data_IF_029148649693
#
_entry.id   IF_029148649693
#
_cell.length_a   1.000
_cell.length_b   1.000
_cell.length_c   1.000
_cell.angle_alpha   90.00
_cell.angle_beta   90.00
_cell.angle_gamma   90.00
#
_symmetry.space_group_name_H-M   'P 1'
#
loop_
_entity.id
_entity.type
_entity.pdbx_description
1 polymer ?
#
# COMPACT_ATOMS: atom_id res chain seq x y z
N UNK A 1 15.88 25.48 6.26
CA UNK A 1 14.57 25.83 6.92
C UNK A 1 13.52 24.97 6.78
N UNK A 2 12.55 24.42 7.81
CA UNK A 2 11.65 23.38 7.25
C UNK A 2 10.32 23.55 6.80
N UNK A 3 9.86 22.99 6.14
CA UNK A 3 8.93 23.50 5.32
C UNK A 3 7.90 23.79 6.47
N UNK A 4 6.83 24.89 5.94
CA UNK A 4 6.04 25.25 6.41
C UNK A 4 4.98 24.60 6.58
N UNK A 5 4.82 23.56 5.83
CA UNK A 5 3.71 22.48 5.40
C UNK A 5 4.15 20.83 6.80
N UNK A 6 3.60 20.84 7.36
CA UNK A 6 3.91 19.46 8.42
C UNK A 6 3.22 18.43 7.81
N UNK A 7 4.03 17.15 8.47
CA UNK A 7 3.23 15.64 7.55
C UNK A 7 1.68 15.42 8.06
N UNK A 8 1.64 16.30 9.14
CA UNK A 8 0.20 15.88 9.80
C UNK A 8 -0.84 16.92 8.86
N UNK A 9 -0.34 18.27 8.45
CA UNK A 9 -1.05 19.45 7.52
C UNK A 9 -1.62 18.45 5.90
N UNK A 10 -0.27 17.70 5.59
CA UNK A 10 -0.35 17.06 4.25
C UNK A 10 -1.38 15.73 4.85
N UNK A 11 -1.29 15.22 5.12
CA UNK A 11 -2.44 13.70 5.80
C UNK A 11 -3.83 14.35 6.14
N UNK A 12 -3.97 15.76 6.59
CA UNK A 12 -5.35 16.37 6.87
C UNK A 12 -5.86 16.57 5.35
N UNK A 13 -4.70 17.22 4.68
CA UNK A 13 -5.23 18.41 3.44
C UNK A 13 -5.94 17.12 2.36
N UNK A 14 -4.55 16.07 2.30
CA UNK A 14 -5.10 14.39 1.55
C UNK A 14 -6.47 13.74 1.85
N UNK A 15 -6.98 13.90 3.10
CA UNK A 15 -7.49 12.98 3.60
C UNK A 15 -7.17 11.95 3.75
N UNK A 16 -6.13 11.22 3.84
CA UNK A 16 -5.61 9.92 4.18
C UNK A 16 -4.21 10.04 5.22
N UNK A 17 -4.00 8.86 5.98
CA UNK A 17 -2.69 8.87 6.93
C UNK A 17 -1.97 7.71 5.75
N UNK A 18 -0.16 8.79 5.83
CA UNK A 18 0.77 8.06 5.35
C UNK A 18 1.09 7.01 5.00
N UNK A 19 1.23 6.06 4.37
CA UNK A 19 1.29 4.51 4.35
C UNK A 19 2.41 3.82 3.80
N UNK A 20 3.17 2.81 4.02
CA UNK A 20 3.77 1.92 3.34
C UNK A 20 2.91 0.63 3.56
N UNK A 21 2.47 0.62 2.17
CA UNK A 21 1.60 -1.00 1.73
C UNK A 21 2.35 -1.82 1.20
N UNK A 22 2.89 -2.40 1.58
CA UNK A 22 3.78 -4.06 0.84
C UNK A 22 2.54 -5.10 0.84
N UNK A 23 2.54 -5.47 -0.47
CA UNK A 23 2.00 -6.71 -1.16
C UNK A 23 3.17 -7.82 -1.03
N UNK A 24 3.26 -8.40 -0.66
CA UNK A 24 3.61 -9.93 -1.18
C UNK A 24 2.78 -11.57 -0.90
N UNK A 25 3.63 -11.89 -0.98
CA UNK A 25 3.71 -13.80 -1.78
C UNK A 25 4.48 -14.12 -3.00
N UNK A 26 4.38 -15.53 -3.13
CA UNK A 26 4.95 -16.11 -4.31
C UNK A 26 5.18 -16.04 -6.00
N UNK A 27 3.63 -15.28 -5.98
CA UNK A 27 3.69 -14.94 -7.51
C UNK A 27 3.45 -13.41 -7.55
N UNK A 28 4.70 -13.25 -8.94
CA UNK A 28 5.28 -11.83 -9.15
C UNK A 28 3.76 -11.12 -9.67
N UNK A 29 3.42 -11.95 -11.06
CA UNK A 29 2.18 -11.20 -11.89
C UNK A 29 0.99 -10.55 -10.65
N UNK A 30 0.55 -11.48 -9.65
CA UNK A 30 -0.64 -11.77 -8.79
C UNK A 30 0.10 -10.15 -7.97
N UNK A 31 0.97 -10.02 -7.37
CA UNK A 31 0.85 -9.11 -6.87
C UNK A 31 1.08 -7.53 -7.52
N UNK A 32 1.66 -7.67 -8.35
CA UNK A 32 2.05 -6.14 -9.15
C UNK A 32 0.57 -5.95 -9.93
N UNK A 33 -0.38 -7.21 -10.21
CA UNK A 33 -1.64 -6.87 -10.66
C UNK A 33 -2.66 -6.30 -9.30
N UNK A 34 -2.91 -6.81 -8.57
CA UNK A 34 -3.27 -5.96 -7.40
C UNK A 34 -3.25 -5.03 -6.92
N UNK A 35 -1.64 -4.45 -6.85
CA UNK A 35 -1.14 -3.39 -6.77
C UNK A 35 -1.73 -2.08 -7.46
N UNK A 36 -1.37 -2.50 -8.64
CA UNK A 36 -1.89 -1.51 -9.62
C UNK A 36 -3.33 -1.56 -9.94
N UNK A 37 -3.91 -2.38 -9.73
CA UNK A 37 -6.16 -2.17 -9.09
C UNK A 37 -5.99 -1.20 -8.17
N UNK A 38 -5.33 -1.22 -6.97
CA UNK A 38 -5.48 -0.87 -5.88
C UNK A 38 -4.84 0.80 -6.02
N UNK A 39 -3.89 0.79 -7.01
CA UNK A 39 -3.28 2.00 -7.03
C UNK A 39 -4.36 2.90 -8.09
N UNK A 40 -4.33 2.57 -8.89
CA UNK A 40 -6.05 3.14 -9.78
C UNK A 40 -7.20 3.32 -9.39
N UNK A 41 -8.24 2.35 -8.61
CA UNK A 41 -8.43 2.71 -7.63
C UNK A 41 -8.78 3.56 -6.64
N UNK A 42 -7.45 3.74 -5.76
CA UNK A 42 -7.27 5.01 -4.88
C UNK A 42 -7.32 5.92 -5.41
N UNK A 43 -6.46 6.02 -6.60
CA UNK A 43 -6.13 7.59 -7.05
C UNK A 43 -7.68 8.85 -7.60
N UNK A 44 -8.61 7.04 -8.66
CA UNK A 44 -9.90 7.68 -9.14
C UNK A 44 -11.01 8.16 -7.92
N UNK A 45 -10.16 7.80 -6.68
CA UNK A 45 -11.47 8.23 -5.52
C UNK A 45 -10.16 9.56 -4.80
N UNK A 46 -9.76 10.21 -5.74
CA UNK A 46 -9.02 11.51 -4.88
C UNK A 46 -7.80 11.33 -4.06
N UNK A 47 -7.38 9.77 -3.77
CA UNK A 47 -6.28 9.73 -3.20
C UNK A 47 -5.03 10.21 -3.52
N UNK A 48 -4.32 10.36 -3.01
CA UNK A 48 -2.63 10.41 -2.90
C UNK A 48 -1.96 9.26 -2.85
N UNK A 49 -1.48 8.75 -3.64
CA UNK A 49 -0.74 7.14 -4.17
C UNK A 49 -0.12 7.46 -5.17
N UNK A 50 1.31 5.84 -4.95
CA UNK A 50 2.26 6.04 -5.89
C UNK A 50 2.50 4.05 -5.64
N UNK A 51 2.43 3.78 -7.11
CA UNK A 51 2.73 2.41 -6.88
C UNK A 51 4.26 2.32 -7.20
N UNK A 52 5.47 2.25 -6.58
CA UNK A 52 6.96 1.83 -7.16
C UNK A 52 6.61 0.57 -7.25
N UNK A 53 6.79 0.25 -8.28
CA UNK A 53 7.58 -0.91 -8.96
C UNK A 53 9.23 -1.34 -9.05
N UNK A 54 9.29 -1.72 -8.08
CA UNK A 54 10.71 -2.44 -7.59
C UNK A 54 10.92 -3.77 -8.26
N UNK A 55 10.32 -4.36 -9.21
CA UNK A 55 10.28 -5.67 -9.72
C UNK A 55 11.29 -6.17 -10.25
N UNK A 56 11.63 -7.03 -9.70
CA UNK A 56 12.52 -7.83 -10.40
C UNK A 56 14.03 -7.29 -10.61
N UNK A 57 14.55 -6.51 -9.74
CA UNK A 57 15.63 -6.38 -9.05
C UNK A 57 16.33 -6.52 -8.29
N UNK A 58 15.61 -7.66 -7.54
CA UNK A 58 15.98 -8.69 -6.27
C UNK A 58 16.07 -9.71 -6.73
N UNK A 59 16.06 -10.12 -7.89
CA UNK A 59 16.09 -11.79 -8.15
C UNK A 59 16.87 -11.89 -9.81
N UNK A 60 18.48 -11.52 -9.92
CA UNK A 60 19.21 -11.95 -10.72
C UNK A 60 19.44 -13.28 -10.86
N UNK A 61 19.27 -14.04 -11.85
CA UNK A 61 19.44 -15.25 -11.94
C UNK A 61 20.56 -16.09 -11.33
N UNK A 62 21.87 -15.35 -10.98
CA UNK A 62 22.84 -15.90 -10.93
C UNK A 62 23.93 -15.35 -9.70
N UNK A 63 22.70 -14.48 -9.26
CA UNK A 63 23.73 -14.21 -7.39
C UNK A 63 24.07 -15.61 -6.41
N UNK A 64 24.92 -15.58 -6.20
CA UNK A 64 25.80 -15.93 -5.32
C UNK A 64 24.87 -16.17 -3.87
N UNK A 65 24.52 -16.76 -2.88
CA UNK A 65 23.32 -16.93 -2.07
C UNK A 65 23.37 -15.74 -1.40
N UNK A 66 24.81 -15.78 -0.95
CA UNK A 66 25.61 -14.31 -0.13
C UNK A 66 25.25 -13.00 -0.43
N UNK A 67 25.65 -12.95 -1.66
CA UNK A 67 25.63 -11.60 -2.67
C UNK A 67 23.88 -11.34 -2.68
N UNK A 68 23.10 -12.02 -3.25
CA UNK A 68 21.58 -11.97 -3.36
C UNK A 68 20.92 -12.08 -2.03
N UNK A 69 21.73 -12.09 -0.70
CA UNK A 69 21.23 -12.10 0.72
C UNK A 69 21.48 -10.40 0.56
N UNK A 70 22.69 -10.06 0.90
CA UNK A 70 23.01 -8.68 0.97
C UNK A 70 22.36 -7.70 -0.30
N UNK A 71 22.57 -8.28 -1.22
CA UNK A 71 21.40 -7.39 -2.25
C UNK A 71 20.49 -7.05 -2.03
N UNK A 72 19.64 -8.07 -1.31
CA UNK A 72 18.07 -7.96 -1.00
C UNK A 72 17.85 -6.54 0.20
N UNK A 73 18.73 -7.16 1.11
CA UNK A 73 18.87 -5.99 2.16
C UNK A 73 19.04 -4.62 1.89
N UNK A 74 20.06 -4.07 1.16
CA UNK A 74 20.22 -3.11 0.26
C UNK A 74 19.17 -2.18 -0.30
N UNK A 75 18.72 -3.15 -0.76
CA UNK A 75 17.51 -3.08 -1.60
C UNK A 75 16.40 -2.29 -1.12
N UNK A 76 16.07 -3.72 0.09
CA UNK A 76 15.04 -2.90 1.22
C UNK A 76 15.24 -1.91 2.17
N UNK A 77 16.94 -1.51 2.50
CA UNK A 77 16.76 -0.21 3.16
C UNK A 77 16.53 1.08 2.03
N UNK A 78 16.99 1.05 0.74
CA UNK A 78 16.77 2.25 0.16
C UNK A 78 15.17 2.42 -0.43
N UNK A 79 14.63 1.32 -0.52
CA UNK A 79 13.25 1.31 -0.78
C UNK A 79 12.46 1.97 1.03
N UNK A 80 13.24 1.83 1.98
CA UNK A 80 12.75 2.31 3.19
C UNK A 80 13.06 3.65 3.46
N UNK A 81 14.11 4.22 2.89
CA UNK A 81 14.54 5.34 2.71
C UNK A 81 13.69 6.41 1.85
N UNK A 82 13.47 5.75 0.67
CA UNK A 82 12.56 6.26 -1.01
C UNK A 82 10.95 6.47 0.41
N UNK A 83 10.63 5.32 1.16
CA UNK A 83 9.58 5.08 1.66
C UNK A 83 9.30 6.36 3.11
N UNK A 84 9.77 6.36 3.75
CA UNK A 84 10.12 7.75 4.56
C UNK A 84 10.18 8.96 4.10
N UNK A 85 10.56 9.24 2.63
CA UNK A 85 10.56 10.98 2.25
C UNK A 85 8.69 10.41 1.73
N UNK A 86 8.60 9.72 0.75
CA UNK A 86 6.76 9.37 -0.03
C UNK A 86 6.46 9.89 1.16
N UNK A 87 6.33 9.21 2.31
CA UNK A 87 4.99 9.20 3.32
C UNK A 87 5.76 10.62 4.17
N UNK A 88 6.39 11.09 3.96
CA UNK A 88 6.34 12.72 5.55
C UNK A 88 5.50 13.41 3.86
N UNK A 89 5.27 13.29 2.67
CA UNK A 89 5.31 14.08 1.90
C UNK A 89 3.38 13.63 1.51
N UNK A 90 2.79 13.12 2.57
CA UNK A 90 1.64 12.40 2.68
C UNK A 90 1.32 11.49 1.99
N UNK A 91 1.87 10.79 0.93
CA UNK A 91 1.50 10.07 0.23
C UNK A 91 1.53 8.14 0.37
N UNK A 92 0.07 7.69 0.17
CA UNK A 92 0.18 5.99 0.09
C UNK A 92 0.99 5.71 -0.82
N UNK A 93 2.36 4.76 -0.18
CA UNK A 93 3.28 4.12 -0.94
C UNK A 93 2.92 2.80 -1.21
N UNK A 94 2.60 2.21 -2.50
CA UNK A 94 2.49 0.50 -2.56
C UNK A 94 3.74 -0.14 -3.21
N UNK A 95 4.04 -0.88 -2.64
CA UNK A 95 4.99 -2.03 -3.01
C UNK A 95 5.33 -2.97 -3.00
N UNK A 96 5.69 -4.33 -4.00
CA UNK A 96 5.65 -5.68 -4.14
C UNK A 96 7.10 -5.71 -3.71
N UNK A 97 7.16 -6.98 -2.96
CA UNK A 97 7.99 -8.06 -1.91
C UNK A 97 7.65 -9.18 -3.19
N UNK A 98 8.47 -10.29 -3.39
CA UNK A 98 8.68 -11.26 -3.19
C UNK A 98 8.91 -12.40 -1.63
N UNK A 99 8.23 -12.99 -1.35
CA UNK A 99 8.50 -13.69 -0.06
C UNK A 99 8.86 -13.21 1.12
N UNK A 100 8.45 -11.78 1.04
CA UNK A 100 8.42 -11.16 2.42
C UNK A 100 8.94 -12.02 4.16
N UNK A 101 9.84 -11.87 4.39
CA UNK A 101 10.18 -12.70 6.06
C UNK A 101 9.99 -11.40 6.73
N UNK A 102 9.62 -11.86 8.14
CA UNK A 102 10.13 -10.94 9.17
C UNK A 102 11.00 -9.94 9.35
N UNK A 103 12.65 -10.77 9.24
CA UNK A 103 12.97 -9.77 8.88
C UNK A 103 13.21 -8.77 8.43
N UNK A 104 12.69 -8.92 7.02
CA UNK A 104 13.00 -7.85 5.93
C UNK A 104 12.13 -7.07 6.65
N UNK A 105 10.84 -6.71 7.73
CA UNK A 105 9.75 -5.65 7.84
C UNK A 105 10.60 -5.23 8.88
N UNK A 106 11.07 -5.97 9.74
CA UNK A 106 11.94 -5.10 10.44
C UNK A 106 13.44 -4.50 9.98
N UNK A 107 14.28 -4.76 9.19
CA UNK A 107 14.93 -3.82 8.53
C UNK A 107 14.42 -2.34 8.14
N UNK A 108 13.16 -3.00 7.70
CA UNK A 108 12.29 -1.77 7.05
C UNK A 108 11.97 -0.64 8.32
N UNK A 109 11.05 -1.11 9.24
CA UNK A 109 11.03 -0.51 10.51
C UNK A 109 12.24 -0.16 10.81
N UNK A 110 13.80 -0.16 11.00
CA UNK A 110 14.40 0.93 11.01
C UNK A 110 14.21 2.31 10.95
N UNK A 111 13.95 2.53 9.84
CA UNK A 111 13.69 3.93 8.96
C UNK A 111 12.07 4.12 9.06
N UNK A 112 11.27 3.30 8.84
CA UNK A 112 9.88 3.56 8.23
C UNK A 112 9.01 3.37 9.79
N UNK A 113 8.63 4.15 10.35
CA UNK A 113 7.58 3.71 11.60
C UNK A 113 6.89 2.99 11.44
N UNK A 114 6.69 1.77 12.35
CA UNK A 114 5.55 0.30 12.58
C UNK A 114 4.71 1.13 12.25
N UNK A 115 3.76 1.69 12.87
CA UNK A 115 2.92 1.76 12.67
C UNK A 115 1.95 2.85 11.29
N UNK A 116 3.15 3.31 10.15
CA UNK A 116 2.87 3.17 8.86
C UNK A 116 3.28 2.12 7.86
N UNK A 117 3.47 1.16 8.12
CA UNK A 117 3.53 -0.38 7.37
C UNK A 117 2.71 -1.67 7.81
N UNK A 118 1.71 -1.39 6.58
CA UNK A 118 0.93 -2.25 6.22
C UNK A 118 1.26 -3.64 5.43
N UNK A 119 0.89 -4.86 5.18
CA UNK A 119 1.09 -6.03 4.97
C UNK A 119 0.71 -6.69 4.16
N UNK A 120 0.25 -7.41 3.20
CA UNK A 120 -1.20 -7.70 2.85
C UNK A 120 -0.23 -9.06 2.26
N UNK A 121 -0.25 -10.02 2.55
CA UNK A 121 -0.27 -11.48 1.62
C UNK A 121 -1.24 -12.07 0.29
N UNK A 122 -0.53 -11.63 -0.83
CA UNK A 122 -1.28 -12.26 -2.07
C UNK A 122 -1.04 -13.54 -2.30
N UNK A 123 -1.84 -14.36 -1.97
CA UNK A 123 -2.27 -15.86 -2.44
C UNK A 123 -2.65 -16.69 -0.59
N UNK A 124 -3.10 -18.07 -1.23
CA UNK A 124 -3.90 -18.85 -0.52
C UNK A 124 -3.54 -19.15 1.10
N UNK A 125 -2.31 -19.28 1.20
CA UNK A 125 -1.37 -19.15 2.01
C UNK A 125 -0.06 -19.01 2.46
N UNK A 126 0.41 -18.31 3.52
CA UNK A 126 1.84 -17.60 3.73
C UNK A 126 2.35 -18.67 3.52
N UNK A 127 3.76 -18.32 3.92
CA UNK A 127 5.10 -19.41 3.01
C UNK A 127 5.90 -19.19 3.60
N UNK A 128 6.19 -18.06 4.52
CA UNK A 128 7.45 -17.13 5.52
C UNK A 128 6.47 -16.73 6.23
N UNK A 129 7.16 -16.52 7.57
CA UNK A 129 6.67 -15.77 8.96
C UNK A 129 6.56 -14.43 9.11
N UNK A 130 6.23 -13.81 7.86
CA UNK A 130 5.61 -12.73 8.17
C UNK A 130 4.28 -12.39 8.64
N UNK A 131 4.05 -11.60 9.64
CA UNK A 131 3.02 -10.67 9.86
C UNK A 131 2.50 -10.30 9.34
N UNK A 132 0.91 -10.21 8.82
CA UNK A 132 0.75 -9.70 7.75
C UNK A 132 -1.11 -9.35 8.12
N UNK A 133 -1.30 -7.89 7.63
CA UNK A 133 -2.53 -7.39 8.67
C UNK A 133 -3.54 -7.73 7.59
N UNK A 134 -3.53 -8.72 6.36
CA UNK A 134 -4.16 -8.71 5.74
C UNK A 134 -3.88 -10.21 4.94
N UNK A 135 -4.62 -10.89 4.29
CA UNK A 135 -4.40 -11.72 3.17
C UNK A 135 -5.50 -11.91 2.36
N UNK A 136 -5.40 -11.98 0.90
CA UNK A 136 -6.29 -11.96 -0.57
C UNK A 136 -5.72 -13.32 -0.77
N UNK A 137 -6.58 -14.49 -0.59
CA UNK A 137 -6.63 -15.41 -1.45
C UNK A 137 -6.24 -15.68 -2.53
N UNK A 138 -7.39 -14.84 -3.25
CA UNK A 138 -7.31 -15.42 -5.09
C UNK A 138 -7.55 -13.48 -5.40
N UNK A 139 -6.35 -13.15 -5.95
CA UNK A 139 -5.45 -11.37 -6.70
C UNK A 139 -6.86 -11.12 -7.69
N UNK A 140 -6.96 -12.78 -8.32
CA UNK A 140 -8.06 -12.26 -9.63
C UNK A 140 -9.53 -11.98 -9.44
N UNK A 141 -10.03 -12.49 -8.08
CA UNK A 141 -11.25 -12.35 -7.50
C UNK A 141 -12.15 -10.68 -7.73
N UNK A 142 -13.05 -10.50 -7.82
CA UNK A 142 -14.13 -8.83 -8.33
C UNK A 142 -14.05 -8.49 -7.11
N UNK A 143 -14.37 -9.13 -6.32
CA UNK A 143 -13.60 -8.47 -4.57
C UNK A 143 -12.06 -8.19 -3.73
N UNK A 144 -11.03 -8.32 -4.87
CA UNK A 144 -9.77 -8.53 -4.60
C UNK A 144 -9.58 -6.98 -4.03
N UNK A 145 -9.28 -6.29 -4.72
CA UNK A 145 -9.19 -4.76 -4.49
C UNK A 145 -10.01 -4.44 -3.25
N UNK A 146 -11.53 -4.50 -3.62
CA UNK A 146 -12.24 -3.97 -2.34
C UNK A 146 -12.00 -4.64 -0.77
N UNK A 147 -11.16 -5.44 -0.97
CA UNK A 147 -10.99 -6.37 0.57
C UNK A 147 -9.66 -5.51 1.57
N UNK A 148 -8.80 -5.34 0.12
CA UNK A 148 -7.79 -4.35 0.27
C UNK A 148 -8.28 -3.09 0.95
N UNK A 149 -9.07 -2.37 0.10
CA UNK A 149 -9.45 -0.88 0.14
C UNK A 149 -10.47 -0.59 2.06
N UNK A 150 -10.90 -1.76 2.17
CA UNK A 150 -12.11 -2.21 3.46
C UNK A 150 -10.92 -2.34 4.53
N UNK A 151 -9.77 -2.75 4.12
CA UNK A 151 -9.15 -3.02 5.49
C UNK A 151 -8.21 -1.98 5.45
N UNK A 152 -7.83 -0.51 4.78
CA UNK A 152 -7.18 0.84 4.24
C UNK A 152 -8.53 1.49 5.38
N UNK A 153 -9.39 1.36 4.79
CA UNK A 153 -10.53 2.66 5.75
C UNK A 153 -11.10 2.11 7.24
N UNK A 154 -11.03 0.64 7.40
CA UNK A 154 -11.02 0.04 8.95
C UNK A 154 -9.87 0.54 9.99
N UNK A 155 -8.50 0.68 9.24
CA UNK A 155 -7.19 1.46 10.26
C UNK A 155 -7.61 2.73 9.68
N UNK A 156 -8.42 3.36 9.45
CA UNK A 156 -8.46 4.91 9.42
C UNK A 156 -7.43 5.00 8.42
N UNK A 157 -6.87 4.45 7.46
CA UNK A 157 -5.85 5.19 6.19
C UNK A 157 -6.21 6.31 5.23
N UNK A 158 -7.45 5.40 4.76
CA UNK A 158 -8.53 6.22 3.75
C UNK A 158 -9.83 6.50 4.48
N UNK A 159 -10.16 7.92 4.29
CA UNK A 159 -11.66 8.01 4.63
C UNK A 159 -12.52 6.58 3.84
N UNK A 160 -13.90 6.56 4.47
CA UNK A 160 -15.10 5.59 3.99
C UNK A 160 -15.07 6.18 2.32
N UNK A 161 -15.46 5.54 1.34
CA UNK A 161 -16.56 5.68 0.69
C UNK A 161 -17.42 6.41 0.69
N UNK A 162 -17.92 7.84 0.43
CA UNK A 162 -19.12 8.08 0.90
C UNK A 162 -20.48 7.56 -0.03
N UNK A 163 -21.57 6.77 0.13
CA UNK A 163 -22.50 6.43 -0.34
C UNK A 163 -22.95 7.14 -1.10
N UNK A 164 -22.70 7.53 -2.75
CA UNK A 164 -23.24 8.52 -3.44
C UNK A 164 -24.76 8.12 -3.25
N UNK A 165 -25.56 7.02 -3.51
CA UNK A 165 -26.62 6.56 -3.25
C UNK A 165 -27.39 7.72 -2.32
N UNK A 166 -27.36 8.24 -1.28
CA UNK A 166 -27.73 9.39 -0.14
C UNK A 166 -28.30 10.69 -1.14
N UNK A 167 -27.62 11.09 -2.07
CA UNK A 167 -27.53 12.45 -2.43
C UNK A 167 -28.32 12.89 -3.80
N UNK A 168 -29.46 11.40 -4.10
CA UNK A 168 -30.37 11.81 -4.99
C UNK A 168 -31.62 11.91 -4.54
N UNK A 169 -31.97 11.80 -3.52
CA UNK A 169 -33.62 12.02 -2.94
C UNK A 169 -33.71 13.48 -2.30
N UNK A 170 -33.77 14.60 -2.85
CA UNK A 170 -33.88 15.78 -2.84
C UNK A 170 -34.50 16.24 -3.78
N UNK A 171 -34.40 16.43 -5.00
CA UNK A 171 -35.51 17.42 -5.58
C UNK A 171 -36.78 16.98 -6.37
N UNK A 172 -37.95 16.92 -5.53
CA UNK A 172 -39.32 17.56 -6.19
C UNK A 172 -39.18 18.23 -5.33
N UNK A 173 -39.91 18.91 -6.68
CA UNK A 173 -41.62 20.04 -6.72
C UNK A 173 -41.81 20.76 -5.88
N UNK A 174 -41.57 21.99 -6.11
CA UNK A 174 -42.88 22.95 -5.96
C UNK A 174 -43.04 23.35 -6.94
N UNK A 175 -44.24 23.40 -7.27
CA UNK A 175 -44.98 23.67 -8.25
C UNK A 175 -45.82 24.76 -7.34
N UNK A 176 -45.77 26.23 -8.00
CA UNK A 176 -46.54 27.39 -7.43
C UNK A 176 -48.00 27.09 -8.80
N UNK A 177 -49.19 27.53 -8.18
CA UNK A 177 -49.92 27.75 -8.49
C UNK A 177 -50.43 29.52 -8.76
#
# INVERSE_FOLDING_TARGET
EPSPISAERRADGYRQRPTLLVMTGDRAQDRKHLARDLEQRLFETGHVVYFLGMGNVLYGVDADIERGAEQRREHLRRMAEVANLMLDAGVILIVTAADLTQADVELVRATVPPDQIEVVWVGEAPTTDVAHDLLVPDPDADDAVDLVRRMLEDKGIVSRARDRSAGRRGAVHASVV
#
